data_IF_459391724569
#
_entry.id   IF_459391724569
#
_cell.length_a   1.000
_cell.length_b   1.000
_cell.length_c   1.000
_cell.angle_alpha   90.00
_cell.angle_beta   90.00
_cell.angle_gamma   90.00
#
_symmetry.space_group_name_H-M   'P 1'
#
loop_
_entity.id
_entity.type
_entity.pdbx_description
1 polymer ?
#
# COMPACT_ATOMS: atom_id res chain seq x y z
N UNK A 1 -46.71 15.03 26.46
CA UNK A 1 -47.63 15.58 27.97
C UNK A 1 -48.45 14.05 28.54
N UNK A 2 -48.29 14.16 29.87
CA UNK A 2 -48.85 12.61 30.35
C UNK A 2 -50.59 13.07 30.72
N UNK A 3 -51.33 12.55 30.07
CA UNK A 3 -53.18 12.35 30.60
C UNK A 3 -53.04 13.26 32.14
N UNK A 4 -53.87 14.11 31.96
CA UNK A 4 -53.57 15.32 33.02
C UNK A 4 -53.84 14.37 34.56
N UNK A 5 -55.08 13.07 34.73
CA UNK A 5 -55.08 12.56 36.05
C UNK A 5 -53.70 11.99 36.18
N UNK A 6 -52.29 11.41 35.64
CA UNK A 6 -51.49 10.93 36.15
C UNK A 6 -50.67 11.90 36.40
N UNK A 7 -50.57 13.10 35.86
CA UNK A 7 -49.81 14.23 36.43
C UNK A 7 -50.45 14.90 37.68
N UNK A 8 -51.35 14.78 37.85
CA UNK A 8 -51.84 15.41 39.30
C UNK A 8 -51.75 14.78 40.49
N UNK A 9 -51.90 13.16 39.98
CA UNK A 9 -51.23 11.99 40.67
C UNK A 9 -50.13 12.12 41.40
N UNK A 10 -48.97 12.14 40.05
CA UNK A 10 -47.30 12.51 40.56
C UNK A 10 -47.12 13.79 41.40
N UNK A 11 -47.49 14.31 41.08
CA UNK A 11 -47.29 15.50 41.75
C UNK A 11 -47.84 16.17 43.28
N UNK A 12 -48.83 15.14 43.71
CA UNK A 12 -49.61 15.18 44.86
C UNK A 12 -49.09 14.08 45.77
N UNK A 13 -48.02 13.04 44.68
CA UNK A 13 -47.15 12.19 45.68
C UNK A 13 -46.04 12.49 46.00
N UNK A 14 -45.52 13.40 45.06
CA UNK A 14 -43.89 14.17 45.27
C UNK A 14 -44.32 15.20 46.36
N UNK A 15 -45.50 15.40 46.54
CA UNK A 15 -45.10 16.85 47.66
C UNK A 15 -46.10 16.50 48.75
N UNK A 16 -46.82 15.43 49.04
CA UNK A 16 -47.47 14.91 50.17
C UNK A 16 -46.52 13.80 51.13
N UNK A 17 -46.26 13.04 49.99
CA UNK A 17 -45.85 11.85 50.58
C UNK A 17 -44.32 11.64 50.43
N UNK A 18 -43.71 12.70 49.64
CA UNK A 18 -42.03 12.75 49.00
C UNK A 18 -41.52 11.06 48.25
N UNK A 19 -42.61 10.74 47.67
CA UNK A 19 -42.74 9.43 47.02
C UNK A 19 -42.38 9.95 45.58
N UNK A 20 -40.97 9.49 45.49
CA UNK A 20 -40.52 9.84 44.12
C UNK A 20 -40.34 7.99 43.17
N UNK A 21 -40.96 6.78 43.72
CA UNK A 21 -40.45 6.11 42.82
C UNK A 21 -41.83 6.07 41.61
N UNK A 22 -43.35 6.51 41.44
CA UNK A 22 -43.58 6.33 40.38
C UNK A 22 -42.76 7.38 39.00
N UNK A 23 -42.28 8.20 39.66
CA UNK A 23 -41.56 9.32 38.67
C UNK A 23 -39.90 8.81 38.43
N UNK A 24 -39.36 7.77 39.05
CA UNK A 24 -38.51 7.56 38.73
C UNK A 24 -38.39 6.06 38.01
N UNK A 25 -39.25 5.79 38.17
CA UNK A 25 -40.04 4.69 37.05
C UNK A 25 -40.08 5.34 35.69
N UNK A 26 -40.60 6.32 35.38
CA UNK A 26 -40.67 6.85 34.48
C UNK A 26 -39.73 7.62 33.66
N UNK A 27 -39.03 7.81 34.72
CA UNK A 27 -37.13 8.07 34.17
C UNK A 27 -36.88 6.88 33.20
N UNK A 28 -37.02 6.03 33.71
CA UNK A 28 -36.13 4.53 33.06
C UNK A 28 -36.48 5.02 31.30
N UNK A 29 -37.72 5.09 31.15
CA UNK A 29 -37.94 4.89 30.09
C UNK A 29 -37.36 6.40 28.90
N UNK A 30 -37.58 7.51 29.73
CA UNK A 30 -37.23 8.59 29.23
C UNK A 30 -35.69 8.47 28.92
N UNK A 31 -34.70 8.13 30.03
CA UNK A 31 -33.36 7.74 29.90
C UNK A 31 -33.03 6.73 29.11
N UNK A 32 -33.47 5.87 28.28
CA UNK A 32 -33.40 4.43 27.75
C UNK A 32 -33.69 5.17 25.96
N UNK A 33 -34.53 5.41 26.09
CA UNK A 33 -35.08 6.53 24.93
C UNK A 33 -34.03 7.79 24.50
N UNK A 34 -33.88 8.49 25.46
CA UNK A 34 -32.57 9.60 25.26
C UNK A 34 -30.98 8.53 24.42
N UNK A 35 -30.84 7.41 25.74
CA UNK A 35 -29.33 7.00 25.45
C UNK A 35 -29.52 5.97 23.18
N UNK A 36 -30.95 5.63 23.20
CA UNK A 36 -30.78 5.08 22.19
C UNK A 36 -31.61 5.92 20.59
N UNK A 37 -31.46 7.37 21.17
CA UNK A 37 -31.37 8.45 20.24
C UNK A 37 -30.15 8.50 19.98
N UNK A 38 -29.28 9.22 20.85
CA UNK A 38 -28.11 8.81 20.62
C UNK A 38 -27.29 8.05 20.52
N UNK A 39 -27.35 6.68 20.40
CA UNK A 39 -26.81 5.75 19.90
C UNK A 39 -26.76 5.51 18.14
N UNK A 40 -28.50 5.71 17.78
CA UNK A 40 -28.80 5.88 16.41
C UNK A 40 -27.66 6.89 15.88
N UNK A 41 -27.83 8.25 16.29
CA UNK A 41 -27.22 9.32 16.15
C UNK A 41 -25.74 9.01 15.59
N UNK A 42 -25.36 8.29 16.67
CA UNK A 42 -23.55 8.16 16.85
C UNK A 42 -23.46 7.12 15.69
N UNK A 43 -24.06 6.11 15.69
CA UNK A 43 -23.85 4.59 14.50
C UNK A 43 -23.61 5.11 13.08
N UNK A 44 -24.08 6.64 12.74
CA UNK A 44 -23.42 6.96 11.82
C UNK A 44 -22.46 8.19 11.30
N UNK A 45 -21.74 8.20 12.43
CA UNK A 45 -20.86 9.18 12.27
C UNK A 45 -19.72 8.30 13.07
N UNK A 46 -18.78 7.26 12.33
CA UNK A 46 -17.55 6.54 12.00
C UNK A 46 -16.61 8.11 12.81
N UNK A 47 -16.64 8.67 12.50
CA UNK A 47 -15.08 9.63 12.94
C UNK A 47 -15.28 10.07 14.25
N UNK A 48 -16.70 9.97 14.82
CA UNK A 48 -16.54 10.10 16.56
C UNK A 48 -16.20 9.19 17.00
N UNK A 49 -16.10 7.67 16.65
CA UNK A 49 -16.00 6.78 16.94
C UNK A 49 -14.02 6.55 17.00
N UNK A 50 -13.74 6.95 15.77
CA UNK A 50 -12.63 6.87 15.80
C UNK A 50 -11.32 7.91 16.07
N UNK A 51 -12.60 9.15 16.61
CA UNK A 51 -11.41 10.58 17.31
C UNK A 51 -11.17 9.99 18.80
N UNK A 52 -12.23 8.93 19.18
CA UNK A 52 -12.55 8.68 20.83
C UNK A 52 -11.37 7.76 20.91
N UNK A 53 -11.42 6.59 20.20
CA UNK A 53 -10.80 5.30 20.16
C UNK A 53 -9.76 4.52 19.65
N UNK A 54 -9.09 5.77 18.56
CA UNK A 54 -8.26 5.75 17.32
C UNK A 54 -8.73 4.82 16.30
N UNK A 55 -9.49 3.67 16.01
CA UNK A 55 -9.86 2.99 15.57
C UNK A 55 -11.58 2.96 15.55
N UNK A 56 -12.97 2.59 14.61
CA UNK A 56 -14.02 2.56 14.00
C UNK A 56 -14.39 1.29 13.70
N UNK A 57 -15.14 0.81 14.02
CA UNK A 57 -16.05 -0.67 13.37
C UNK A 57 -16.16 -0.47 11.74
N UNK A 58 -16.27 0.83 11.38
CA UNK A 58 -16.22 1.11 10.02
C UNK A 58 -14.87 0.56 9.42
N UNK A 59 -13.97 0.99 9.82
CA UNK A 59 -12.26 0.58 9.47
C UNK A 59 -12.18 -0.42 9.55
N UNK A 60 -12.73 -1.29 10.31
CA UNK A 60 -12.96 -3.06 9.69
C UNK A 60 -13.71 -3.09 8.52
N UNK A 61 -14.47 -2.86 8.00
CA UNK A 61 -15.21 -2.88 6.73
C UNK A 61 -14.40 -2.57 5.64
N UNK A 62 -13.61 -1.52 5.86
CA UNK A 62 -12.78 -1.02 4.44
C UNK A 62 -11.72 -1.97 4.33
N UNK A 63 -11.21 -2.38 5.30
CA UNK A 63 -9.89 -3.51 5.39
C UNK A 63 -10.45 -4.65 4.90
N UNK A 64 -11.68 -4.91 5.08
CA UNK A 64 -12.19 -6.08 4.46
C UNK A 64 -12.35 -5.86 3.20
N UNK A 65 -12.95 -4.33 2.42
CA UNK A 65 -13.00 -4.41 1.48
C UNK A 65 -11.57 -4.54 0.46
N UNK A 66 -10.52 -4.55 1.45
CA UNK A 66 -9.31 -4.41 0.58
C UNK A 66 -8.42 -5.83 0.39
N UNK A 67 -9.16 -6.53 1.10
CA UNK A 67 -9.24 -8.60 1.61
C UNK A 67 -8.31 -8.21 2.98
N UNK A 68 -8.38 -7.41 4.15
CA UNK A 68 -7.96 -7.84 5.09
C UNK A 68 -8.76 -8.28 5.65
N UNK A 69 -8.96 -9.48 5.89
CA UNK A 69 -9.58 -10.10 7.12
C UNK A 69 -9.55 -10.05 8.16
N UNK A 70 -9.96 -10.51 9.74
CA UNK A 70 -9.25 -10.80 10.68
C UNK A 70 -8.26 -11.31 11.11
N UNK A 71 -7.79 -12.64 10.59
CA UNK A 71 -7.06 -13.47 10.20
C UNK A 71 -5.90 -12.99 9.33
N UNK A 72 -6.12 -12.69 8.66
CA UNK A 72 -5.24 -11.79 7.56
C UNK A 72 -4.48 -10.41 8.35
N UNK A 73 -5.31 -9.64 8.54
CA UNK A 73 -4.98 -8.52 9.86
C UNK A 73 -3.64 -8.87 10.64
N UNK A 74 -4.34 -9.76 11.84
CA UNK A 74 -3.67 -10.50 12.47
C UNK A 74 -1.92 -11.12 12.16
N UNK A 75 -2.02 -11.90 10.90
CA UNK A 75 -0.29 -12.35 10.67
C UNK A 75 -0.06 -11.17 10.18
N UNK A 76 -0.39 -10.44 9.70
CA UNK A 76 0.26 -9.45 8.69
C UNK A 76 0.87 -7.97 9.54
N UNK A 77 -0.23 -7.80 10.50
CA UNK A 77 0.40 -6.37 11.33
C UNK A 77 0.39 -6.32 12.99
N UNK A 78 -0.45 -7.69 13.43
CA UNK A 78 0.34 -7.95 14.59
C UNK A 78 1.32 -9.05 15.12
N UNK A 79 1.48 -9.63 14.09
CA UNK A 79 2.68 -10.31 14.51
C UNK A 79 3.97 -9.45 13.75
N UNK A 80 3.85 -8.13 13.36
CA UNK A 80 5.19 -7.90 12.91
C UNK A 80 5.73 -8.42 11.41
N UNK A 81 4.84 -8.81 10.55
CA UNK A 81 5.67 -9.15 9.34
C UNK A 81 5.31 -8.42 8.52
N UNK A 82 4.78 -7.58 8.40
CA UNK A 82 4.35 -6.31 7.52
C UNK A 82 5.38 -5.22 8.18
N UNK A 83 6.40 -4.09 7.35
CA UNK A 83 7.14 -2.83 7.67
C UNK A 83 5.62 -1.73 7.46
N UNK A 84 4.86 -2.11 6.84
CA UNK A 84 3.45 -0.83 6.32
C UNK A 84 2.72 -0.73 7.62
N UNK A 85 1.99 0.89 7.69
CA UNK A 85 0.94 0.95 8.56
C UNK A 85 -0.13 0.45 8.23
N UNK A 86 -1.39 -0.27 8.95
CA UNK A 86 -2.49 -0.18 8.72
C UNK A 86 -3.52 0.59 8.38
N UNK A 87 -3.40 1.66 8.67
CA UNK A 87 -4.00 2.68 8.44
C UNK A 87 -3.90 3.63 6.80
N UNK A 88 -2.69 3.02 6.35
CA UNK A 88 -2.49 2.87 4.55
C UNK A 88 -3.82 2.42 4.00
N UNK A 89 -4.14 1.16 4.04
CA UNK A 89 -4.72 0.21 3.60
C UNK A 89 -6.37 0.70 3.77
N UNK A 90 -6.69 1.20 4.47
CA UNK A 90 -7.94 2.02 4.92
C UNK A 90 -7.72 3.45 4.28
N UNK A 91 -6.97 4.41 4.13
CA UNK A 91 -7.38 5.41 3.65
C UNK A 91 -7.10 4.98 2.49
N UNK A 92 -6.68 4.57 1.87
CA UNK A 92 -6.36 4.15 0.01
C UNK A 92 -7.48 2.59 0.00
N UNK A 93 -8.24 2.70 0.71
CA UNK A 93 -9.09 1.40 0.26
C UNK A 93 -10.12 1.69 -0.74
N UNK A 94 -10.62 3.00 -1.26
CA UNK A 94 -11.28 2.93 -1.91
C UNK A 94 -10.38 2.64 -3.90
N UNK A 95 -9.25 2.76 -3.91
CA UNK A 95 -7.93 3.06 -4.95
C UNK A 95 -7.70 1.51 -5.09
N UNK A 96 -7.65 0.53 -3.91
CA UNK A 96 -7.28 -1.00 -3.78
C UNK A 96 -8.66 -1.93 -4.27
N UNK A 97 -9.59 -1.28 -3.62
CA UNK A 97 -11.03 -1.62 -4.39
C UNK A 97 -10.89 -1.53 -5.31
N UNK A 98 -10.75 -0.53 -6.68
CA UNK A 98 -11.10 -0.65 -7.85
C UNK A 98 -10.01 -1.99 -8.41
N UNK A 99 -11.02 -2.64 -9.63
CA UNK A 99 -11.03 -3.00 -10.86
C UNK A 99 -11.66 -2.62 -11.94
N UNK A 100 -10.67 -2.49 -12.84
CA UNK A 100 -9.21 -2.99 -13.47
C UNK A 100 -8.19 -1.71 -12.27
N UNK A 101 -7.29 -2.03 -12.24
CA UNK A 101 -6.08 -1.75 -11.54
C UNK A 101 -5.11 -0.60 -12.40
N UNK A 102 -5.01 0.19 -12.25
CA UNK A 102 -4.42 1.38 -13.51
C UNK A 102 -2.81 1.89 -12.41
N UNK A 103 -2.41 2.57 -12.89
CA UNK A 103 -0.98 2.87 -12.94
C UNK A 103 -0.85 3.97 -12.76
N UNK A 104 -2.31 5.03 -12.59
CA UNK A 104 -1.72 6.51 -11.97
C UNK A 104 -2.23 6.22 -10.59
N UNK A 105 -3.18 5.80 -10.13
CA UNK A 105 -3.04 5.42 -8.19
C UNK A 105 -2.52 4.61 -7.88
N UNK A 106 -1.78 3.77 -8.47
CA UNK A 106 -0.11 2.99 -7.81
C UNK A 106 0.80 4.61 -7.80
N UNK A 107 1.00 5.31 -8.67
CA UNK A 107 1.42 6.88 -8.83
C UNK A 107 1.23 7.70 -8.12
N UNK A 108 0.45 8.02 -8.08
CA UNK A 108 -0.17 8.51 -6.52
C UNK A 108 -0.32 8.06 -5.14
N UNK A 109 -0.56 6.63 -4.70
CA UNK A 109 -0.12 6.16 -3.93
C UNK A 109 1.11 6.54 -2.81
N UNK A 110 1.86 5.99 -4.06
CA UNK A 110 3.58 5.65 -3.79
C UNK A 110 3.89 7.27 -3.74
N UNK A 111 3.68 7.97 -4.45
CA UNK A 111 4.07 9.58 -3.78
C UNK A 111 3.77 10.19 -2.96
N UNK A 112 2.11 9.53 -2.23
CA UNK A 112 1.48 9.93 -1.12
C UNK A 112 2.32 9.36 -0.14
N UNK A 113 2.90 8.37 -0.25
CA UNK A 113 3.48 7.82 1.11
C UNK A 113 5.03 7.90 1.09
N UNK A 114 5.50 7.84 0.53
CA UNK A 114 6.89 8.64 0.30
C UNK A 114 7.50 9.85 0.32
N UNK A 115 6.44 10.45 -0.15
CA UNK A 115 6.44 12.12 -0.08
C UNK A 115 7.77 12.18 -1.46
N UNK A 116 8.05 11.33 -1.96
CA UNK A 116 8.71 11.44 -3.24
C UNK A 116 7.85 11.79 -4.79
N UNK A 117 8.85 11.72 -5.90
CA UNK A 117 7.83 11.84 -7.05
C UNK A 117 8.12 10.55 -7.62
N UNK A 118 7.32 9.55 -7.86
CA UNK A 118 6.96 8.07 -8.63
C UNK A 118 6.56 8.52 -10.00
N UNK A 119 6.99 7.96 -10.84
CA UNK A 119 6.65 7.70 -12.28
C UNK A 119 6.38 5.48 -12.24
N UNK A 120 4.97 5.82 -13.33
CA UNK A 120 4.72 4.21 -13.63
C UNK A 120 4.56 3.92 -14.84
N UNK A 121 5.91 3.32 -15.19
CA UNK A 121 6.08 2.94 -16.65
C UNK A 121 5.67 1.71 -17.15
N UNK A 122 4.32 1.44 -17.76
CA UNK A 122 3.88 -0.11 -18.36
C UNK A 122 4.50 -0.30 -19.86
N UNK A 123 4.15 -1.86 -19.70
CA UNK A 123 4.88 -2.50 -20.57
C UNK A 123 6.48 -2.27 -20.67
N UNK A 124 6.95 -1.89 -19.62
CA UNK A 124 8.73 -1.86 -19.39
C UNK A 124 9.42 -2.68 -20.16
N UNK A 125 8.62 -4.35 -20.00
CA UNK A 125 9.32 -5.76 -20.77
C UNK A 125 10.23 -6.08 -19.99
N UNK A 126 10.43 -7.49 -19.94
CA UNK A 126 11.79 -8.12 -19.34
C UNK A 126 12.21 -9.29 -20.47
N UNK A 127 13.38 -9.88 -20.55
CA UNK A 127 13.74 -10.76 -20.97
C UNK A 127 13.30 -12.36 -20.08
N UNK A 128 13.05 -13.06 -20.27
CA UNK A 128 12.32 -14.63 -20.51
C UNK A 128 13.55 -15.36 -21.38
N UNK A 129 14.00 -16.08 -19.78
CA UNK A 129 15.04 -17.32 -20.15
C UNK A 129 14.27 -18.45 -20.51
N UNK A 130 14.86 -19.16 -21.76
CA UNK A 130 13.80 -20.21 -22.12
C UNK A 130 14.05 -21.56 -21.66
N UNK A 131 13.68 -22.22 -20.87
CA UNK A 131 14.02 -23.94 -21.21
C UNK A 131 14.78 -24.29 -22.39
N UNK A 132 15.56 -25.64 -21.78
CA UNK A 132 16.70 -25.62 -22.91
C UNK A 132 15.85 -26.79 -23.69
N UNK A 133 14.68 -27.34 -23.01
CA UNK A 133 13.52 -28.23 -23.79
C UNK A 133 12.72 -27.18 -24.50
N UNK A 134 12.48 -25.79 -24.28
CA UNK A 134 11.90 -25.28 -25.37
C UNK A 134 12.41 -24.20 -26.33
N UNK A 135 13.62 -24.38 -25.80
CA UNK A 135 14.59 -23.75 -27.19
C UNK A 135 14.55 -24.56 -28.75
N UNK A 136 14.71 -23.85 -29.74
CA UNK A 136 14.64 -24.26 -31.15
C UNK A 136 15.89 -25.64 -31.21
N UNK A 137 15.77 -26.48 -31.69
CA UNK A 137 16.19 -27.43 -31.86
C UNK A 137 16.29 -27.83 -33.14
N UNK A 138 17.20 -27.42 -34.19
CA UNK A 138 17.14 -27.72 -35.63
C UNK A 138 17.13 -29.47 -35.93
N UNK A 139 15.88 -29.84 -36.87
CA UNK A 139 15.34 -31.02 -37.25
C UNK A 139 14.95 -31.66 -35.75
N UNK A 140 14.46 -31.24 -35.08
CA UNK A 140 14.00 -31.70 -33.80
C UNK A 140 12.45 -30.88 -33.47
N UNK A 141 12.41 -30.07 -32.54
CA UNK A 141 11.39 -29.42 -31.41
C UNK A 141 11.66 -27.74 -31.89
N UNK A 142 10.50 -27.26 -31.96
CA UNK A 142 10.53 -25.49 -31.41
C UNK A 142 11.13 -25.05 -33.23
N UNK A 143 11.55 -25.52 -34.42
CA UNK A 143 11.86 -25.05 -35.08
C UNK A 143 11.26 -24.94 -36.69
N UNK A 144 9.68 -24.56 -36.45
CA UNK A 144 9.24 -24.27 -37.08
C UNK A 144 8.96 -22.16 -37.61
N UNK A 145 9.67 -21.87 -38.50
CA UNK A 145 10.00 -20.53 -39.23
C UNK A 145 8.53 -19.67 -38.60
N UNK A 146 7.82 -18.73 -38.12
CA UNK A 146 6.76 -17.71 -37.83
C UNK A 146 5.91 -18.74 -37.16
N UNK A 147 6.41 -19.70 -36.02
CA UNK A 147 5.10 -19.97 -35.19
C UNK A 147 6.04 -20.49 -34.01
N UNK A 148 7.00 -21.34 -34.00
CA UNK A 148 7.99 -21.90 -32.73
C UNK A 148 9.26 -21.91 -32.56
N UNK A 149 10.01 -21.30 -34.13
CA UNK A 149 11.29 -20.64 -33.73
C UNK A 149 11.29 -19.91 -33.51
N UNK A 150 12.31 -20.15 -32.52
CA UNK A 150 13.08 -18.55 -31.35
C UNK A 150 14.56 -18.16 -31.42
N UNK A 151 14.97 -17.51 -31.90
CA UNK A 151 16.81 -16.97 -31.93
C UNK A 151 16.98 -16.68 -30.84
N UNK A 152 17.93 -17.88 -30.23
CA UNK A 152 18.59 -18.09 -28.88
C UNK A 152 17.80 -18.52 -28.11
N UNK A 153 18.34 -18.22 -26.71
CA UNK A 153 17.82 -18.65 -25.39
C UNK A 153 17.04 -18.15 -24.33
N UNK A 154 16.43 -16.75 -25.29
CA UNK A 154 15.81 -15.88 -24.35
C UNK A 154 14.25 -15.18 -24.93
N UNK A 155 13.22 -14.82 -24.32
CA UNK A 155 12.72 -14.21 -25.75
C UNK A 155 12.33 -12.70 -24.98
N UNK A 156 11.49 -11.49 -25.72
CA UNK A 156 11.71 -10.52 -25.02
C UNK A 156 9.59 -10.36 -24.80
N UNK A 157 9.49 -10.11 -23.50
CA UNK A 157 8.11 -10.03 -23.20
C UNK A 157 7.58 -8.68 -22.84
N UNK A 158 6.54 -8.48 -23.28
CA UNK A 158 6.32 -6.77 -23.56
C UNK A 158 5.38 -6.66 -22.11
N UNK A 159 4.55 -8.04 -21.79
CA UNK A 159 3.18 -7.25 -21.32
C UNK A 159 3.37 -7.82 -19.72
N UNK A 160 4.41 -8.25 -19.12
CA UNK A 160 4.33 -9.30 -17.79
C UNK A 160 4.91 -8.21 -16.79
N UNK A 161 5.82 -7.10 -17.26
CA UNK A 161 6.66 -6.25 -16.26
C UNK A 161 6.21 -4.25 -16.46
N UNK A 162 6.08 -4.24 -15.40
CA UNK A 162 6.08 -2.53 -14.74
C UNK A 162 7.25 -1.94 -14.61
N UNK A 163 7.34 -0.83 -14.85
CA UNK A 163 8.84 -0.19 -13.91
C UNK A 163 8.16 0.78 -13.27
N UNK A 164 9.11 1.32 -12.20
CA UNK A 164 8.16 2.30 -11.24
C UNK A 164 9.81 2.96 -11.13
N UNK A 165 9.96 4.56 -12.19
CA UNK A 165 10.59 5.37 -11.52
C UNK A 165 10.49 6.04 -10.40
N UNK A 166 11.63 6.16 -9.58
CA UNK A 166 11.10 7.12 -8.35
C UNK A 166 12.28 8.37 -8.88
N UNK A 167 11.99 9.18 -8.38
CA UNK A 167 12.92 10.54 -8.67
C UNK A 167 12.44 11.50 -9.90
N UNK A 168 13.13 12.67 -9.68
CA UNK A 168 14.52 12.80 -9.56
C UNK A 168 15.28 12.72 -8.07
N UNK A 169 16.19 11.94 -7.11
CA UNK A 169 16.07 12.05 -6.04
C UNK A 169 17.99 12.83 -5.32
N UNK A 170 17.78 12.74 -3.88
CA UNK A 170 18.90 13.01 -3.53
C UNK A 170 20.06 11.67 -3.30
N UNK A 171 20.89 11.73 -2.98
CA UNK A 171 21.95 11.20 -2.00
C UNK A 171 21.13 9.87 -1.56
N UNK A 172 20.80 10.84 -0.28
CA UNK A 172 20.24 10.08 1.05
C UNK A 172 19.01 9.42 0.84
N UNK A 173 18.05 9.67 -0.15
CA UNK A 173 16.89 9.26 -0.75
C UNK A 173 17.11 7.92 -1.33
N UNK A 174 18.09 8.39 -2.03
CA UNK A 174 18.32 7.60 -2.98
C UNK A 174 19.18 5.97 -2.24
N UNK A 175 19.99 5.84 -1.32
CA UNK A 175 20.22 4.90 -0.56
C UNK A 175 19.69 4.59 0.28
N UNK A 176 18.11 5.31 0.96
CA UNK A 176 17.27 4.63 1.27
C UNK A 176 16.32 3.49 0.44
N UNK A 177 16.27 3.79 -0.84
CA UNK A 177 15.93 2.42 -1.61
C UNK A 177 16.38 1.83 -2.16
N UNK A 178 17.87 1.27 -1.65
CA UNK A 178 18.44 0.23 -2.28
C UNK A 178 18.36 -1.06 -1.75
N UNK A 179 18.37 -1.81 -2.10
CA UNK A 179 17.77 -3.38 -1.89
C UNK A 179 18.47 -3.63 -0.10
N UNK A 180 17.65 -4.20 0.35
CA UNK A 180 18.21 -4.75 1.74
C UNK A 180 17.48 -3.73 2.88
N UNK A 181 17.17 -2.20 2.53
CA UNK A 181 16.49 -1.37 3.13
C UNK A 181 15.00 -1.52 3.83
N UNK A 182 14.88 -0.91 4.55
CA UNK A 182 13.62 -1.10 5.39
C UNK A 182 12.18 -0.27 4.32
N UNK A 183 12.82 0.87 3.73
CA UNK A 183 11.90 1.64 2.81
C UNK A 183 11.72 1.26 1.28
N UNK A 184 12.61 0.38 1.09
CA UNK A 184 12.80 -0.54 -0.03
C UNK A 184 11.81 -1.74 -0.14
N UNK A 185 11.71 -2.56 1.74
CA UNK A 185 10.92 -3.57 1.47
C UNK A 185 9.30 -2.70 2.04
N UNK A 186 9.44 -1.71 2.56
CA UNK A 186 8.05 -1.18 2.23
C UNK A 186 7.29 -0.77 0.63
N UNK A 187 8.28 -0.15 -0.50
CA UNK A 187 8.05 -0.32 -1.19
C UNK A 187 7.46 -1.33 -2.01
N UNK A 188 8.49 -2.44 -2.08
CA UNK A 188 8.10 -3.97 -3.02
C UNK A 188 6.87 -4.53 -2.51
N UNK A 189 6.71 -4.22 -1.14
CA UNK A 189 5.17 -4.78 -0.54
C UNK A 189 4.25 -3.95 -0.96
N UNK A 190 4.35 -2.80 -0.89
CA UNK A 190 3.21 -1.77 -1.36
C UNK A 190 2.71 -2.16 -2.99
N UNK A 191 3.51 -2.21 -3.55
CA UNK A 191 3.95 -2.72 -4.91
C UNK A 191 3.27 -3.79 -5.39
N UNK A 192 3.62 -4.66 -4.48
CA UNK A 192 3.16 -6.37 -4.48
C UNK A 192 1.65 -6.59 -4.45
N UNK A 193 1.27 -5.85 -2.85
CA UNK A 193 -0.36 -6.11 -3.52
C UNK A 193 -0.88 -5.23 -3.67
N UNK A 194 -0.51 -3.84 -4.64
CA UNK A 194 -1.18 -3.44 -5.48
C UNK A 194 -1.07 -3.81 -6.72
N UNK A 195 -0.05 -4.61 -7.02
CA UNK A 195 -0.30 -5.18 -8.90
C UNK A 195 -0.48 -6.52 -8.43
N UNK A 196 -0.25 -6.85 -7.47
CA UNK A 196 -1.24 -8.58 -7.28
C UNK A 196 0.49 -9.85 -7.40
N UNK A 197 0.56 -10.97 -7.89
CA UNK A 197 1.16 -12.30 -7.93
C UNK A 197 1.82 -12.44 -9.71
N UNK A 198 0.89 -11.50 -10.74
CA UNK A 198 0.97 -11.79 -11.86
C UNK A 198 1.99 -11.10 -13.00
N UNK A 199 2.16 -10.00 -12.09
CA UNK A 199 3.33 -9.14 -12.78
C UNK A 199 4.32 -9.14 -12.30
N UNK A 200 5.39 -9.00 -13.07
CA UNK A 200 6.76 -8.47 -12.43
C UNK A 200 7.09 -7.16 -12.10
N UNK A 201 8.06 -6.40 -11.16
CA UNK A 201 8.30 -5.13 -11.53
C UNK A 201 9.76 -4.53 -11.16
N UNK A 202 10.13 -3.58 -11.67
CA UNK A 202 11.73 -2.96 -11.53
C UNK A 202 11.27 -1.86 -11.16
N UNK A 203 12.08 -1.43 -9.94
CA UNK A 203 12.49 -0.12 -9.36
C UNK A 203 13.46 0.37 -10.51
N UNK A 204 13.39 1.40 -10.71
CA UNK A 204 14.22 2.12 -11.43
C UNK A 204 14.60 3.54 -10.45
N UNK A 205 15.65 3.67 -9.38
CA UNK A 205 15.74 4.98 -8.72
C UNK A 205 16.67 6.26 -9.45
N UNK A 206 15.71 7.36 -9.55
CA UNK A 206 16.92 8.18 -10.54
C UNK A 206 17.50 8.91 -9.54
N UNK A 207 19.01 9.16 -9.67
CA UNK A 207 19.28 10.05 -8.66
C UNK A 207 19.80 11.83 -9.69
N UNK A 208 19.74 12.93 -8.38
CA UNK A 208 19.99 13.88 -9.58
C UNK A 208 21.48 14.04 -10.00
N UNK A 209 21.70 14.79 -11.14
CA UNK A 209 23.12 15.35 -11.43
C UNK A 209 23.97 15.54 -10.64
N UNK A 210 23.38 17.03 -9.47
CA UNK A 210 24.27 17.25 -8.62
C UNK A 210 25.12 16.19 -7.46
N UNK A 211 23.56 15.48 -7.17
CA UNK A 211 24.21 14.63 -5.84
C UNK A 211 24.75 13.43 -6.11
N UNK A 212 25.12 13.01 -7.25
CA UNK A 212 26.08 12.12 -8.03
C UNK A 212 27.82 11.97 -7.06
N UNK A 213 27.71 11.05 -6.15
CA UNK A 213 29.01 11.07 -5.29
C UNK A 213 30.93 11.35 -6.04
N UNK A 214 31.68 11.41 -6.00
CA UNK A 214 32.79 11.71 -6.46
C UNK A 214 33.47 9.92 -6.14
N UNK A 215 33.45 9.29 -7.60
CA UNK A 215 33.82 7.60 -7.25
C UNK A 215 35.36 8.06 -6.28
N UNK A 216 35.27 7.35 -5.54
CA UNK A 216 36.56 6.97 -4.49
C UNK A 216 36.87 5.29 -4.42
N UNK A 217 37.89 4.66 -4.67
CA UNK A 217 38.24 3.46 -4.49
C UNK A 217 38.97 3.58 -2.72
N UNK A 218 38.30 2.55 -2.06
CA UNK A 218 38.62 2.30 -0.99
C UNK A 218 37.79 1.58 0.12
N UNK A 219 38.05 0.94 1.35
CA UNK A 219 37.15 0.66 2.53
C UNK A 219 36.25 1.86 2.93
N UNK A 220 36.57 2.85 2.89
CA UNK A 220 35.17 3.97 2.68
C UNK A 220 34.60 4.54 1.94
N UNK A 221 34.93 4.20 1.12
CA UNK A 221 33.92 4.24 -0.41
C UNK A 221 32.49 4.00 -0.19
N UNK A 222 31.67 5.00 -0.50
CA UNK A 222 29.88 3.81 -0.32
C UNK A 222 29.51 3.72 -1.99
N UNK A 223 31.14 3.82 -2.93
CA UNK A 223 30.45 3.37 -4.53
C UNK A 223 30.72 1.51 -4.32
N UNK A 224 29.54 1.47 -4.76
CA UNK A 224 29.02 -0.14 -4.94
C UNK A 224 28.95 -0.26 -6.47
N UNK A 225 29.63 -1.45 -7.27
CA UNK A 225 29.45 -1.09 -9.08
C UNK A 225 27.89 -1.61 -9.54
N UNK A 226 27.55 -1.09 -9.89
CA UNK A 226 26.16 -1.28 -10.44
C UNK A 226 24.53 -0.20 -9.58
N UNK A 227 25.04 -0.06 -8.45
CA UNK A 227 24.15 0.72 -7.75
C UNK A 227 24.61 2.15 -7.64
N UNK A 228 26.05 2.74 -7.17
CA UNK A 228 26.50 3.93 -6.54
C UNK A 228 27.97 4.18 -7.43
N UNK A 229 27.82 3.56 -8.66
CA UNK A 229 29.10 3.60 -9.22
C UNK A 229 29.20 4.69 -10.47
N UNK A 230 29.08 5.78 -10.30
CA UNK A 230 29.08 6.38 -11.53
C UNK A 230 30.64 7.78 -11.73
N UNK A 231 31.24 7.36 -12.87
CA UNK A 231 32.72 8.02 -13.06
C UNK A 231 31.94 9.61 -13.59
N UNK A 232 31.95 10.15 -12.53
CA UNK A 232 32.05 11.45 -12.29
C UNK A 232 33.45 12.67 -13.16
N UNK A 233 33.23 13.20 -14.11
CA UNK A 233 34.42 14.13 -14.72
C UNK A 233 34.46 15.22 -13.90
N UNK A 234 35.68 15.71 -13.19
CA UNK A 234 35.39 16.89 -12.30
C UNK A 234 35.17 18.06 -13.49
N UNK A 235 34.67 19.08 -12.97
CA UNK A 235 33.77 20.28 -13.76
C UNK A 235 33.08 20.04 -14.83
N UNK A 236 32.31 18.39 -15.05
CA UNK A 236 31.39 18.77 -16.35
C UNK A 236 30.05 18.08 -15.07
N UNK A 237 29.45 18.52 -15.63
CA UNK A 237 27.79 17.85 -15.25
C UNK A 237 27.28 16.97 -16.39
N UNK A 238 27.06 16.06 -15.81
CA UNK A 238 26.15 14.84 -16.77
C UNK A 238 25.56 13.81 -15.99
N UNK A 239 24.41 13.82 -17.10
CA UNK A 239 22.94 13.04 -16.43
C UNK A 239 23.17 11.72 -16.69
N UNK A 240 22.78 11.17 -15.48
CA UNK A 240 23.24 9.39 -15.43
C UNK A 240 22.30 8.82 -16.65
N UNK A 241 23.36 8.67 -17.70
CA UNK A 241 22.86 7.78 -18.51
C UNK A 241 22.19 6.40 -18.65
N UNK A 242 22.31 5.87 -17.55
CA UNK A 242 21.59 4.68 -16.72
C UNK A 242 21.89 4.60 -15.41
N UNK A 243 20.86 4.48 -14.55
CA UNK A 243 20.28 4.39 -13.28
C UNK A 243 20.38 3.21 -12.85
N UNK A 244 20.50 2.59 -11.96
CA UNK A 244 19.90 1.09 -11.41
C UNK A 244 18.75 0.68 -11.62
N UNK A 245 18.75 -0.57 -11.89
CA UNK A 245 17.74 -0.89 -12.36
C UNK A 245 17.19 -2.46 -11.50
N UNK A 246 17.02 -2.69 -9.79
CA UNK A 246 16.32 -3.49 -9.52
C UNK A 246 15.11 -4.51 -10.03
N UNK A 247 15.35 -5.62 -10.34
CA UNK A 247 14.35 -6.51 -11.08
C UNK A 247 13.53 -7.25 -9.66
N UNK A 248 12.51 -7.17 -9.78
CA UNK A 248 11.63 -8.07 -8.61
C UNK A 248 10.87 -8.74 -8.87
N UNK A 249 11.21 -10.46 -9.65
CA UNK A 249 10.48 -10.91 -10.22
C UNK A 249 9.42 -11.76 -9.26
N UNK A 250 8.73 -12.18 -9.60
CA UNK A 250 7.62 -12.96 -8.97
C UNK A 250 7.90 -14.79 -8.66
N UNK A 251 8.48 -14.75 -7.44
CA UNK A 251 9.34 -16.12 -7.38
C UNK A 251 8.31 -17.14 -7.08
N UNK A 252 7.07 -16.49 -6.56
CA UNK A 252 5.98 -17.82 -6.44
C UNK A 252 6.27 -18.04 -4.76
N UNK A 253 7.17 -17.60 -3.75
CA UNK A 253 7.65 -17.93 -2.55
C UNK A 253 7.68 -16.82 -1.41
N UNK A 254 7.07 -15.69 -1.61
CA UNK A 254 6.88 -14.42 -0.55
C UNK A 254 5.79 -13.79 -0.82
N UNK A 255 4.67 -14.20 0.30
CA UNK A 255 3.56 -13.39 0.22
C UNK A 255 3.70 -13.14 1.86
#
# INVERSE_FOLDING_TARGET
MLPRPYTELLIDRHIQYRDDAAHAFLDIFSHRMTTLFYEAWQKYKFYIEYERNGTSNFDRYLLNLVGFGPEALKQKFDKGESPLRRELFSYFSGMFAQKPRNALNLEVMLSFYFSLPFKIQQFAGRWLKLDSSQCTQLGRKNAVLGQSAVAGNRVWDYQSCVRIELGPLELADYQRFQPGTEDYQKLVELVRFYIGAELDFQIAPKLKREAVPVARLGRQGNVSLGWLGWLKRPGVDVEPSRCAVFHIPFDGVSL
#
